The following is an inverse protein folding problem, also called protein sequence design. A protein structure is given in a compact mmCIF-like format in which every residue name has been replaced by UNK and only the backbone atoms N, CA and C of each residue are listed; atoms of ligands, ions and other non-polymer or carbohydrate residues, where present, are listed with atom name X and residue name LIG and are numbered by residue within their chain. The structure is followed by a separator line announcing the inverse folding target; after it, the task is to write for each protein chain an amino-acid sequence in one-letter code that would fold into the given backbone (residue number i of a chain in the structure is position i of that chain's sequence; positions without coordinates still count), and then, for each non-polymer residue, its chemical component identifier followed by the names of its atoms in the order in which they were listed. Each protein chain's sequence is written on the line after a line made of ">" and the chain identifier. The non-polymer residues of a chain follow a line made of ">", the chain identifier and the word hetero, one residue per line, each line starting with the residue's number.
data_IF_508231549001
#
_entry.id   IF_508231549001
#
_cell.length_a   1.000
_cell.length_b   1.000
_cell.length_c   1.000
_cell.angle_alpha   90.00
_cell.angle_beta   90.00
_cell.angle_gamma   90.00
#
_symmetry.space_group_name_H-M   'P 1'
#
loop_
_entity.id
_entity.type
_entity.pdbx_description
1 polymer ?
#
# COMPACT_ATOMS: atom_id res chain seq x y z
N UNK A 1 -13.67 -1.52 -15.42
CA UNK A 1 -13.18 -1.02 -14.01
C UNK A 1 -11.85 -0.77 -14.12
N UNK A 2 -11.56 0.76 -13.61
CA UNK A 2 -10.25 1.29 -12.73
C UNK A 2 -10.17 1.21 -11.62
N UNK A 3 -8.99 0.60 -10.62
CA UNK A 3 -8.83 0.53 -9.55
C UNK A 3 -7.55 1.57 -9.30
N UNK A 4 -7.67 2.58 -8.44
CA UNK A 4 -6.65 3.22 -7.76
C UNK A 4 -6.05 2.56 -6.69
N UNK A 5 -4.72 2.44 -6.89
CA UNK A 5 -4.15 1.67 -6.06
C UNK A 5 -2.88 2.89 -5.03
N UNK A 6 -3.41 3.09 -3.99
CA UNK A 6 -2.50 4.12 -3.08
C UNK A 6 -2.09 3.94 -2.12
N UNK A 7 -0.68 4.54 -1.91
CA UNK A 7 -0.03 4.03 -0.84
C UNK A 7 -0.01 5.05 0.31
N UNK A 8 -0.68 4.84 1.60
CA UNK A 8 -1.22 5.99 2.71
C UNK A 8 0.33 7.00 2.64
N UNK A 9 -0.04 8.10 3.07
CA UNK A 9 0.89 9.44 3.27
C UNK A 9 2.41 9.25 4.34
N UNK A 10 3.23 9.93 4.42
CA UNK A 10 4.13 9.26 5.21
C UNK A 10 3.76 9.73 6.51
N UNK A 11 4.11 8.56 7.78
CA UNK A 11 4.17 8.64 8.97
C UNK A 11 5.54 9.19 9.49
N UNK A 12 5.01 9.57 11.17
CA UNK A 12 5.95 9.28 11.40
C UNK A 12 7.13 8.33 12.09
N UNK A 13 6.30 6.76 12.41
CA UNK A 13 7.62 5.89 12.00
C UNK A 13 8.14 5.60 10.39
N UNK A 14 7.67 6.37 9.55
CA UNK A 14 8.62 6.37 8.30
C UNK A 14 9.79 7.39 8.47
N UNK A 15 9.55 8.41 9.18
CA UNK A 15 10.59 8.98 8.94
C UNK A 15 11.17 8.51 10.48
N UNK A 16 11.02 7.97 11.66
CA UNK A 16 11.81 7.37 12.72
C UNK A 16 12.86 6.25 11.98
N UNK A 17 12.34 5.52 10.97
CA UNK A 17 12.42 4.08 10.23
C UNK A 17 12.25 3.51 11.26
N UNK A 18 10.90 2.83 11.38
CA UNK A 18 10.62 1.89 12.47
C UNK A 18 9.68 0.89 11.65
N UNK A 19 9.61 -0.19 11.92
CA UNK A 19 8.64 -0.82 11.22
C UNK A 19 7.10 -1.25 11.74
N UNK A 20 6.34 -0.76 11.07
CA UNK A 20 4.64 -0.58 11.25
C UNK A 20 3.77 -1.58 11.20
N UNK A 21 3.69 -2.85 10.22
CA UNK A 21 3.46 -3.78 10.05
C UNK A 21 1.58 -3.38 10.24
N UNK A 22 1.00 -4.32 11.35
CA UNK A 22 -0.37 -4.03 11.73
C UNK A 22 -0.49 -3.03 12.89
N UNK A 23 0.80 -2.47 13.45
CA UNK A 23 0.42 -1.32 14.63
C UNK A 23 0.54 0.07 13.46
N UNK A 24 -0.03 1.09 14.61
CA UNK A 24 -0.18 2.22 13.85
C UNK A 24 0.45 3.57 14.56
N UNK A 25 0.97 4.43 13.56
CA UNK A 25 1.55 5.89 13.74
C UNK A 25 1.02 6.79 13.01
N UNK A 26 0.91 7.82 13.85
CA UNK A 26 0.42 9.37 12.76
C UNK A 26 0.81 9.47 11.60
N UNK A 27 -0.01 10.22 10.50
CA UNK A 27 0.59 10.85 9.59
C UNK A 27 0.77 12.12 9.94
N UNK A 28 2.41 12.47 8.95
CA UNK A 28 2.51 13.33 9.56
C UNK A 28 2.22 14.46 9.02
N UNK A 29 3.03 15.92 9.30
CA UNK A 29 1.94 16.94 8.50
C UNK A 29 2.45 17.00 7.02
N UNK A 30 3.59 16.83 6.65
CA UNK A 30 4.15 16.19 4.95
C UNK A 30 2.77 15.09 4.82
N UNK A 31 2.82 14.30 5.25
CA UNK A 31 1.72 13.09 4.60
C UNK A 31 0.58 13.25 4.46
N UNK A 32 0.15 14.47 5.49
CA UNK A 32 -1.29 14.82 5.20
C UNK A 32 -1.19 15.82 3.87
N UNK A 33 -0.36 16.83 4.16
CA UNK A 33 -0.01 17.57 2.85
C UNK A 33 -0.12 16.43 1.84
N UNK A 34 0.74 15.20 1.49
CA UNK A 34 0.91 14.70 0.14
C UNK A 34 -0.38 13.99 -0.37
N UNK A 35 -1.33 13.57 0.96
CA UNK A 35 -2.92 13.23 0.84
C UNK A 35 -3.37 14.04 0.19
N UNK A 36 -3.65 15.52 0.50
CA UNK A 36 -4.70 16.42 0.09
C UNK A 36 -4.30 16.86 -1.02
N UNK A 37 -2.99 16.93 -1.58
CA UNK A 37 -2.16 16.98 -3.06
C UNK A 37 -2.85 16.25 -4.15
N UNK A 38 -2.80 15.02 -3.40
CA UNK A 38 -3.42 13.63 -3.97
C UNK A 38 -4.60 13.99 -4.52
N UNK A 39 -5.71 14.59 -3.25
CA UNK A 39 -7.42 14.69 -3.68
C UNK A 39 -7.36 15.83 -4.72
N UNK A 40 -6.39 16.66 -4.54
CA UNK A 40 -6.47 18.25 -5.56
C UNK A 40 -6.23 17.45 -6.45
N UNK A 41 -5.52 16.89 -6.88
CA UNK A 41 -4.87 15.86 -8.38
C UNK A 41 -5.89 14.80 -9.03
N UNK A 42 -6.61 14.60 -7.91
CA UNK A 42 -7.33 13.68 -8.48
C UNK A 42 -9.08 14.45 -8.47
N UNK A 43 -9.97 15.64 -8.39
CA UNK A 43 -10.55 15.90 -7.79
C UNK A 43 -11.60 15.90 -9.32
N UNK A 44 -11.11 15.97 -10.38
CA UNK A 44 -11.92 16.13 -11.63
C UNK A 44 -12.17 14.95 -11.80
N UNK A 45 -11.82 13.70 -10.99
CA UNK A 45 -12.12 12.34 -11.84
C UNK A 45 -13.31 11.77 -10.55
N UNK A 46 -14.28 11.08 -11.19
CA UNK A 46 -15.10 10.71 -10.38
C UNK A 46 -15.08 9.08 -9.84
N UNK A 47 -14.92 9.06 -9.12
CA UNK A 47 -14.94 7.90 -8.25
C UNK A 47 -16.01 6.96 -7.46
N UNK A 48 -16.72 5.96 -7.79
CA UNK A 48 -18.19 5.06 -7.26
C UNK A 48 -17.77 5.13 -5.61
N UNK A 49 -16.67 4.49 -5.51
CA UNK A 49 -16.40 3.94 -4.09
C UNK A 49 -14.62 4.45 -3.69
N UNK A 50 -14.88 4.61 -2.34
CA UNK A 50 -13.14 4.83 -1.21
C UNK A 50 -13.16 4.11 -0.74
N UNK A 51 -11.99 2.97 -0.63
CA UNK A 51 -11.66 1.94 0.22
C UNK A 51 -10.01 2.58 0.87
N UNK A 52 -9.77 2.03 1.80
CA UNK A 52 -9.09 1.93 2.93
C UNK A 52 -8.42 0.49 4.02
N UNK A 53 -7.58 0.36 4.67
CA UNK A 53 -7.48 -0.66 5.65
C UNK A 53 -7.88 -0.01 6.45
N UNK A 54 -8.07 -0.85 7.59
CA UNK A 54 -9.02 -0.21 8.95
C UNK A 54 -7.63 0.77 9.99
N UNK A 55 -6.62 0.25 9.23
CA UNK A 55 -4.81 0.89 10.34
C UNK A 55 -5.59 2.87 9.86
N UNK A 56 -5.57 2.99 11.15
CA UNK A 56 -5.13 5.11 10.90
C UNK A 56 -4.90 5.17 9.89
N UNK A 57 -3.36 5.15 9.39
CA UNK A 57 -2.69 6.11 8.54
C UNK A 57 -3.32 5.65 6.66
N UNK A 58 -3.67 4.42 6.73
CA UNK A 58 -4.32 4.61 5.32
C UNK A 58 -5.75 5.45 5.36
N UNK A 59 -6.80 5.01 6.39
CA UNK A 59 -8.23 5.59 6.58
C UNK A 59 -7.93 7.19 6.58
N UNK A 60 -7.02 7.59 7.54
CA UNK A 60 -7.14 8.96 7.39
C UNK A 60 -6.72 9.87 5.69
N UNK A 61 -5.44 8.69 5.22
CA UNK A 61 -5.14 9.11 4.07
C UNK A 61 -5.98 8.96 2.82
N UNK A 62 -7.13 7.85 2.90
CA UNK A 62 -8.37 7.97 2.34
C UNK A 62 -9.05 9.28 2.66
N UNK A 63 -9.34 9.52 3.82
CA UNK A 63 -10.41 10.73 4.05
C UNK A 63 -10.09 11.93 3.38
N UNK A 64 -8.58 12.05 3.24
CA UNK A 64 -7.54 13.65 2.89
C UNK A 64 -8.05 13.34 1.40
N UNK A 65 -7.81 12.36 0.74
CA UNK A 65 -7.79 11.98 -0.39
C UNK A 65 -9.16 12.51 -1.01
N UNK A 66 -10.53 11.70 -0.13
CA UNK A 66 -11.56 12.05 -0.85
C UNK A 66 -12.20 13.22 -0.47
N UNK A 67 -11.94 14.24 0.42
CA UNK A 67 -11.71 15.70 0.81
C UNK A 67 -13.55 15.51 0.83
N UNK A 68 -14.29 16.56 0.16
CA UNK A 68 -15.34 16.46 0.40
C UNK A 68 -16.71 16.73 -0.17
N UNK A 69 -16.12 14.98 -1.23
CA UNK A 69 -16.95 13.87 -2.18
C UNK A 69 -17.75 13.25 -0.92
N UNK A 70 -19.29 13.07 -1.35
CA UNK A 70 -20.68 12.13 -0.62
C UNK A 70 -19.50 10.80 -0.13
N UNK A 71 -19.01 10.25 -1.03
CA UNK A 71 -18.95 8.61 -0.71
C UNK A 71 -18.48 8.72 0.46
N UNK A 72 -18.37 7.66 1.50
CA UNK A 72 -18.05 7.02 2.50
C UNK A 72 -16.76 6.46 2.62
N UNK A 73 -15.46 6.61 3.45
CA UNK A 73 -14.53 5.51 3.41
C UNK A 73 -14.73 3.98 4.16
N UNK A 74 -15.10 3.20 2.61
CA UNK A 74 -15.14 1.74 3.39
C UNK A 74 -13.70 0.98 3.74
N UNK A 75 -13.71 0.24 4.57
CA UNK A 75 -13.13 -0.64 4.98
C UNK A 75 -12.92 -2.21 4.08
N UNK A 76 -11.65 -2.32 3.88
CA UNK A 76 -11.29 -3.63 2.97
C UNK A 76 -9.72 -4.23 3.52
N UNK A 77 -9.63 -4.71 4.71
CA UNK A 77 -9.03 -5.48 5.48
C UNK A 77 -7.82 -6.57 4.66
N UNK A 78 -8.11 -6.86 3.32
CA UNK A 78 -8.17 -7.92 2.71
C UNK A 78 -6.24 -7.51 2.21
N UNK A 79 -6.13 -6.21 2.62
CA UNK A 79 -5.14 -5.47 2.06
C UNK A 79 -4.63 -4.71 2.79
N UNK A 80 -4.75 -4.88 3.98
CA UNK A 80 -3.66 -4.84 5.17
C UNK A 80 -2.19 -5.15 5.15
N UNK A 81 -1.27 -3.90 5.81
CA UNK A 81 0.27 -4.62 6.00
C UNK A 81 0.69 -5.89 6.13
N UNK A 82 1.44 -5.62 5.10
CA UNK A 82 2.14 -7.52 6.37
C UNK A 82 2.22 -6.76 7.63
N UNK A 83 2.16 -8.36 8.50
CA UNK A 83 2.48 -8.13 10.13
C UNK A 83 4.05 -8.10 9.72
N UNK A 84 4.22 -7.13 10.85
CA UNK A 84 5.84 -7.52 11.52
C UNK A 84 6.32 -8.11 13.08
N UNK A 85 4.46 -8.61 12.95
CA UNK A 85 4.78 -9.63 14.68
C UNK A 85 5.52 -8.85 15.53
N UNK A 86 6.22 -9.05 16.75
CA UNK A 86 6.80 -8.52 17.25
C UNK A 86 7.90 -7.61 17.16
N UNK A 87 8.43 -7.33 15.76
CA UNK A 87 9.37 -6.42 15.64
C UNK A 87 8.52 -4.90 15.14
N UNK A 88 7.07 -4.61 15.65
CA UNK A 88 6.46 -3.65 14.98
C UNK A 88 6.52 -2.66 16.19
N UNK A 89 7.14 -1.37 15.42
CA UNK A 89 7.79 -0.15 16.32
C UNK A 89 9.23 -0.52 17.04
N UNK A 90 9.74 -1.40 16.21
CA UNK A 90 10.96 -1.23 16.59
C UNK A 90 12.11 -0.74 15.44
N UNK A 91 12.82 0.56 15.23
CA UNK A 91 13.94 0.77 14.74
C UNK A 91 14.71 -0.77 13.58
N UNK A 92 14.79 0.07 12.28
CA UNK A 92 15.30 -0.59 11.55
C UNK A 92 17.20 -1.13 11.72
N UNK A 93 17.32 -0.15 12.50
CA UNK A 93 18.83 -0.94 13.14
C UNK A 93 19.16 -1.62 13.96
N UNK A 94 18.40 -1.48 15.28
CA UNK A 94 17.79 -2.44 15.98
C UNK A 94 17.27 -3.79 15.89
N UNK A 95 16.56 -3.79 14.68
CA UNK A 95 16.26 -4.94 14.32
C UNK A 95 17.52 -5.36 13.05
N UNK A 96 18.04 -4.98 12.17
CA UNK A 96 19.19 -5.65 11.68
C UNK A 96 20.21 -5.76 13.21
N UNK A 97 20.55 -5.20 13.96
CA UNK A 97 21.20 -6.03 14.89
C UNK A 97 20.91 -7.10 15.50
N UNK A 98 19.65 -7.49 15.83
CA UNK A 98 18.71 -8.60 16.02
C UNK A 98 19.08 -9.72 15.34
N UNK A 99 18.62 -9.69 14.10
CA UNK A 99 18.28 -10.39 13.04
C UNK A 99 18.75 -10.01 11.27
N UNK A 100 20.16 -9.72 11.22
CA UNK A 100 20.79 -9.44 10.31
C UNK A 100 20.41 -9.34 8.94
N UNK A 101 20.15 -11.29 9.07
CA UNK A 101 20.09 -11.62 7.38
C UNK A 101 18.30 -11.60 7.20
N UNK A 102 17.49 -11.33 8.73
CA UNK A 102 16.27 -11.39 8.16
C UNK A 102 15.97 -9.62 7.25
N UNK A 103 16.33 -8.55 8.06
CA UNK A 103 16.36 -7.37 7.54
C UNK A 103 17.03 -7.72 6.21
N UNK A 104 17.71 -8.32 5.52
CA UNK A 104 18.72 -8.29 4.39
C UNK A 104 17.79 -8.99 3.06
N UNK A 105 16.81 -9.91 4.01
CA UNK A 105 15.78 -10.87 3.08
C UNK A 105 14.42 -9.96 3.10
N UNK A 106 14.26 -9.57 3.76
CA UNK A 106 13.10 -8.53 3.75
C UNK A 106 13.53 -7.64 3.02
N UNK A 107 14.64 -6.75 2.85
CA UNK A 107 14.42 -5.66 1.42
C UNK A 107 15.10 -6.07 0.26
N UNK A 108 16.03 -7.57 0.12
CA UNK A 108 16.62 -7.82 -1.26
C UNK A 108 16.19 -9.29 -1.42
N UNK A 109 15.29 -10.39 -0.41
CA UNK A 109 15.60 -11.48 -0.67
C UNK A 109 13.75 -12.14 -0.57
N UNK A 110 12.68 -11.64 -0.55
CA UNK A 110 11.88 -11.23 0.25
C UNK A 110 11.45 -13.27 0.10
N UNK A 111 11.47 -14.40 -0.55
CA UNK A 111 11.52 -15.65 -0.20
C UNK A 111 12.20 -16.51 0.78
N UNK A 112 13.01 -15.73 0.88
CA UNK A 112 13.68 -16.28 1.95
C UNK A 112 13.66 -15.99 3.23
N UNK A 113 12.85 -14.36 3.45
CA UNK A 113 12.09 -14.20 4.84
C UNK A 113 11.52 -14.68 5.55
N UNK A 114 12.32 -15.07 6.76
CA UNK A 114 11.51 -15.86 7.84
C UNK A 114 10.93 -15.63 8.69
N UNK A 115 9.71 -14.79 9.17
CA UNK A 115 9.30 -14.15 10.11
C UNK A 115 9.32 -15.21 11.43
N UNK A 116 9.19 -16.23 11.32
CA UNK A 116 8.35 -16.82 12.06
C UNK A 116 8.95 -16.93 13.66
N UNK A 117 10.14 -16.89 13.64
CA UNK A 117 10.72 -16.47 15.51
C UNK A 117 10.00 -15.45 16.06
N UNK A 118 9.49 -14.08 15.12
CA UNK A 118 8.55 -13.28 15.59
C UNK A 118 7.42 -12.98 15.41
N UNK A 119 6.55 -14.04 14.65
CA UNK A 119 4.97 -14.31 14.39
C UNK A 119 4.92 -13.36 13.84
N UNK A 120 5.38 -12.74 12.84
CA UNK A 120 5.22 -11.86 11.73
C UNK A 120 4.64 -12.87 10.29
N UNK A 121 4.39 -12.33 9.31
CA UNK A 121 4.27 -12.83 7.32
C UNK A 121 4.95 -12.12 6.86
N UNK A 122 4.91 -14.18 6.36
CA UNK A 122 6.15 -13.84 4.91
C UNK A 122 5.06 -13.46 3.72
N UNK A 123 5.85 -13.12 2.80
CA UNK A 123 5.80 -12.66 1.57
C UNK A 123 4.62 -13.51 0.91
N UNK A 124 4.78 -15.00 0.89
CA UNK A 124 4.21 -15.60 0.75
C UNK A 124 3.00 -15.59 0.83
N UNK A 125 2.88 -15.46 2.10
CA UNK A 125 1.13 -15.51 2.71
C UNK A 125 0.57 -14.12 2.28
N UNK A 126 1.58 -13.24 2.57
CA UNK A 126 0.94 -11.61 2.08
C UNK A 126 0.17 -11.99 0.59
N UNK A 127 1.10 -12.53 -0.33
CA UNK A 127 0.84 -12.92 -1.73
C UNK A 127 -0.52 -13.60 -1.56
N UNK A 128 -0.83 -14.90 -1.14
CA UNK A 128 -1.81 -15.19 -1.32
C UNK A 128 -2.97 -14.63 -0.62
N UNK A 129 -2.87 -13.78 0.04
CA UNK A 129 -3.56 -12.66 0.86
C UNK A 129 -4.32 -11.96 -0.23
N UNK A 130 -3.59 -11.05 -0.62
CA UNK A 130 -4.07 -10.37 -1.49
C UNK A 130 -4.42 -10.70 -2.89
N UNK A 131 -4.02 -12.10 -3.13
CA UNK A 131 -4.69 -12.43 -4.30
C UNK A 131 -6.15 -12.90 -4.37
N UNK A 132 -6.33 -13.43 -3.35
CA UNK A 132 -7.97 -13.79 -2.55
C UNK A 132 -8.23 -12.80 -2.24
N UNK A 133 -7.82 -11.74 -1.50
CA UNK A 133 -8.45 -9.79 -1.60
C UNK A 133 -9.17 -9.69 -2.74
N UNK A 134 -7.88 -9.34 -4.09
CA UNK A 134 -7.92 -8.92 -5.40
C UNK A 134 -9.59 -9.11 -6.09
N UNK A 135 -9.53 -11.00 -6.42
CA UNK A 135 -10.48 -11.43 -6.23
C UNK A 135 -11.53 -11.32 -5.80
N UNK A 136 -12.24 -10.94 -4.70
CA UNK A 136 -13.33 -10.52 -3.71
C UNK A 136 -13.67 -8.84 -4.12
N UNK A 137 -12.56 -8.27 -4.10
CA UNK A 137 -12.33 -6.61 -4.32
C UNK A 137 -13.57 -6.55 -5.86
N UNK A 138 -13.02 -7.23 -6.95
CA UNK A 138 -13.08 -7.26 -7.91
C UNK A 138 -14.74 -7.91 -8.30
N UNK A 139 -14.92 -8.91 -7.81
CA UNK A 139 -16.38 -9.24 -7.63
C UNK A 139 -17.46 -8.12 -6.90
N UNK A 140 -16.99 -7.50 -5.57
CA UNK A 140 -17.95 -6.87 -4.92
C UNK A 140 -17.74 -5.56 -5.99
N UNK A 141 -16.90 -5.09 -6.72
CA UNK A 141 -16.90 -3.97 -7.27
C UNK A 141 -17.11 -3.88 -9.02
N UNK A 142 -17.86 -5.01 -9.50
CA UNK A 142 -17.52 -5.15 -10.29
C UNK A 142 -18.98 -4.60 -11.69
N UNK A 143 -19.87 -3.87 -10.81
CA UNK A 143 -20.69 -2.42 -11.39
C UNK A 143 -20.41 -1.38 -11.48
N UNK A 144 -19.07 -0.96 -10.86
CA UNK A 144 -18.69 0.03 -10.70
C UNK A 144 -17.59 0.77 -11.56
N UNK A 145 -17.33 1.78 -12.16
CA UNK A 145 -16.46 2.65 -13.47
C UNK A 145 -15.46 2.40 -12.28
N UNK A 146 -15.19 2.60 -11.66
CA UNK A 146 -13.52 4.00 -10.94
C UNK A 146 -14.01 3.73 -9.46
N UNK A 147 -12.80 2.89 -8.83
CA UNK A 147 -12.59 2.89 -7.66
C UNK A 147 -11.49 3.07 -6.54
N UNK A 148 -11.10 3.66 -5.53
CA UNK A 148 -10.07 3.81 -4.98
C UNK A 148 -9.52 3.14 -3.74
N UNK A 149 -8.49 2.74 -3.22
CA UNK A 149 -8.35 2.12 -2.34
C UNK A 149 -6.73 2.40 -1.77
N UNK A 150 -6.73 2.71 -0.51
CA UNK A 150 -5.43 3.23 0.50
C UNK A 150 -5.48 1.92 0.87
N UNK A 151 -4.06 1.79 0.90
CA UNK A 151 -3.14 0.52 1.38
C UNK A 151 -1.38 0.65 1.64
N UNK A 152 -0.78 -0.03 1.77
CA UNK A 152 0.11 0.28 2.10
C UNK A 152 1.74 -0.58 1.25
N UNK A 153 2.76 -0.21 1.85
CA UNK A 153 3.97 -0.35 1.18
C UNK A 153 4.00 -1.64 0.76
N UNK A 154 4.48 -3.03 1.95
CA UNK A 154 4.79 -4.46 1.21
C UNK A 154 3.76 -5.04 0.51
N UNK A 155 2.62 -4.45 1.21
CA UNK A 155 1.17 -5.13 0.51
C UNK A 155 1.04 -4.63 -1.31
N UNK A 156 1.24 -3.29 -1.46
CA UNK A 156 0.83 -2.73 -2.56
C UNK A 156 2.24 -3.46 -3.17
N UNK A 157 3.26 -3.34 -3.15
CA UNK A 157 4.79 -4.05 -3.70
C UNK A 157 4.27 -5.92 -4.30
N UNK A 158 3.73 -6.64 -3.23
CA UNK A 158 3.56 -7.82 -3.49
C UNK A 158 1.68 -8.15 -4.32
N UNK A 159 0.93 -7.21 -4.72
CA UNK A 159 0.36 -6.93 -4.80
C UNK A 159 0.03 -6.56 -6.70
N UNK A 160 1.01 -5.46 -6.67
CA UNK A 160 1.28 -4.93 -8.22
C UNK A 160 1.76 -6.18 -8.81
N UNK A 161 3.02 -6.70 -8.21
CA UNK A 161 4.02 -7.20 -8.57
C UNK A 161 3.12 -8.94 -9.19
N UNK A 162 2.14 -9.08 -8.63
CA UNK A 162 1.36 -10.34 -8.56
C UNK A 162 0.11 -9.65 -10.26
N UNK A 163 -0.20 -8.86 -10.08
CA UNK A 163 -1.18 -7.86 -11.41
C UNK A 163 -0.44 -8.16 -12.63
N UNK A 164 1.18 -7.27 -12.43
CA UNK A 164 2.30 -7.42 -13.54
C UNK A 164 2.56 -8.97 -14.18
N UNK A 165 2.16 -9.92 -13.61
CA UNK A 165 1.89 -11.49 -13.85
C UNK A 165 3.42 -11.90 -13.89
N UNK A 166 4.29 -11.59 -13.09
CA UNK A 166 5.97 -11.46 -12.65
C UNK A 166 5.64 -13.14 -11.86
N UNK A 167 6.71 -13.36 -11.96
CA UNK A 167 6.87 -14.96 -11.56
C UNK A 167 7.58 -14.08 -9.73
N UNK A 168 7.17 -15.06 -8.45
CA UNK A 168 7.34 -14.33 -7.14
C UNK A 168 8.76 -14.35 -6.83
N UNK A 169 9.89 -14.81 -7.79
CA UNK A 169 11.37 -14.84 -7.50
C UNK A 169 12.02 -13.58 -7.57
N UNK A 170 10.83 -12.48 -9.09
CA UNK A 170 11.30 -11.52 -9.16
C UNK A 170 11.05 -10.35 -8.49
N UNK A 171 10.38 -10.71 -7.06
CA UNK A 171 9.70 -9.61 -6.00
C UNK A 171 10.71 -8.80 -5.52
N UNK A 172 12.10 -9.18 -5.38
CA UNK A 172 13.24 -8.12 -5.03
C UNK A 172 13.41 -6.92 -6.15
N UNK A 173 13.18 -7.42 -7.32
CA UNK A 173 13.50 -6.49 -8.29
C UNK A 173 12.52 -5.46 -8.23
N UNK A 174 11.68 -5.08 -7.09
CA UNK A 174 10.48 -3.99 -7.25
C UNK A 174 11.08 -3.25 -6.26
N UNK A 175 10.48 -1.98 -6.33
CA UNK A 175 10.70 -1.08 -5.43
C UNK A 175 9.20 -0.65 -4.66
N UNK A 176 9.22 -0.48 -3.32
CA UNK A 176 8.39 -0.44 -2.64
C UNK A 176 7.56 1.03 -2.89
N UNK A 177 6.44 0.58 -3.38
CA UNK A 177 5.76 2.52 -3.84
C UNK A 177 6.26 3.44 -2.83
N UNK A 178 6.39 4.60 -3.08
CA UNK A 178 6.68 5.60 -2.22
C UNK A 178 5.13 6.09 -1.86
N UNK A 179 5.36 6.97 -0.59
CA UNK A 179 4.03 7.32 -0.07
C UNK A 179 3.44 8.52 -1.11
N UNK A 180 2.21 8.27 -0.71
CA UNK A 180 0.60 8.68 -1.43
C UNK A 180 0.92 8.70 -2.96
N UNK A 181 1.93 7.62 -3.56
CA UNK A 181 1.95 7.19 -5.30
C UNK A 181 0.69 6.34 -4.81
N UNK A 182 0.03 6.55 -6.59
CA UNK A 182 -0.64 6.30 -7.03
C UNK A 182 -0.81 4.96 -8.10
N UNK A 183 -0.91 3.87 -8.41
CA UNK A 183 -1.04 2.92 -9.10
C UNK A 183 -2.40 3.02 -10.10
N UNK A 184 -2.61 2.79 -11.22
CA UNK A 184 -4.24 2.53 -12.36
C UNK A 184 -3.82 1.36 -12.48
N UNK A 185 -4.92 0.66 -12.57
CA UNK A 185 -4.81 -0.74 -12.94
C UNK A 185 -7.01 -0.72 -13.76
N UNK A 186 -6.12 -1.33 -14.70
CA UNK A 186 -7.64 -1.76 -15.31
C UNK A 186 -7.45 -3.33 -15.22
N UNK A 187 -9.27 -3.45 -14.77
CA UNK A 187 -9.55 -4.33 -14.63
C UNK A 187 -10.74 -5.36 -16.35
N UNK A 188 -10.84 -5.89 -16.96
CA UNK A 188 -11.81 -5.87 -17.80
C UNK A 188 -11.41 -7.34 -18.47
N UNK A 189 -12.72 -7.98 -18.82
CA UNK A 189 -13.15 -9.17 -19.03
C UNK A 189 -11.72 -10.18 -18.37
N UNK A 190 -11.91 -10.26 -17.27
CA UNK A 190 -11.08 -11.37 -16.56
C UNK A 190 -9.67 -11.10 -16.54
N UNK A 191 -8.99 -10.06 -16.67
CA UNK A 191 -7.72 -9.57 -17.06
C UNK A 191 -7.17 -8.35 -16.26
N UNK A 192 -6.16 -8.32 -15.63
CA UNK A 192 -5.63 -7.01 -15.27
C UNK A 192 -4.44 -6.32 -15.93
N UNK A 193 -4.48 -4.68 -15.95
CA UNK A 193 -3.47 -4.06 -16.83
C UNK A 193 -3.12 -3.19 -16.18
N UNK A 194 -1.27 -2.79 -15.97
CA UNK A 194 -1.34 -1.62 -14.97
C UNK A 194 -1.49 -0.14 -16.31
N UNK A 195 -2.19 0.86 -15.96
CA UNK A 195 -2.02 2.27 -16.74
C UNK A 195 -0.85 2.73 -17.01
N UNK A 196 -0.82 3.05 -15.19
CA UNK A 196 0.18 3.80 -14.76
C UNK A 196 0.60 3.42 -13.47
N UNK A 197 1.99 3.41 -13.14
CA UNK A 197 2.46 2.36 -12.21
C UNK A 197 3.26 3.38 -11.17
N UNK A 198 3.01 3.65 -10.19
CA UNK A 198 3.46 4.33 -8.97
C UNK A 198 3.61 6.05 -9.17
N UNK A 199 3.00 6.60 -10.10
CA UNK A 199 2.43 8.06 -9.84
C UNK A 199 3.09 8.88 -8.92
N UNK A 200 3.82 9.97 -9.07
CA UNK A 200 4.15 10.70 -8.21
C UNK A 200 3.82 12.19 -8.52
N UNK A 201 3.32 12.30 -9.48
CA UNK A 201 3.26 13.79 -10.36
C UNK A 201 2.54 14.78 -9.45
N UNK A 202 1.61 14.39 -8.64
CA UNK A 202 0.76 15.06 -7.65
C UNK A 202 2.15 16.06 -6.60
N UNK A 203 3.03 15.47 -6.67
CA UNK A 203 4.29 15.97 -5.58
C UNK A 203 5.18 16.75 -6.09
N UNK A 204 5.38 16.77 -7.49
CA UNK A 204 6.15 17.17 -8.20
C UNK A 204 6.44 18.59 -8.15
N UNK A 205 7.74 19.58 -7.96
CA UNK A 205 7.78 20.89 -7.92
C UNK A 205 7.13 21.59 -6.83
N UNK A 206 6.54 20.96 -5.47
CA UNK A 206 5.69 21.09 -4.76
C UNK A 206 6.38 20.65 -3.03
N UNK A 207 6.85 19.69 -3.17
CA UNK A 207 7.40 19.11 -2.20
C UNK A 207 8.94 19.01 -2.53
N UNK A 208 10.08 19.50 -1.62
CA UNK A 208 11.39 18.89 -1.81
C UNK A 208 11.47 17.30 -1.35
N UNK A 209 11.59 16.56 -1.95
CA UNK A 209 11.21 15.12 -1.62
C UNK A 209 12.87 14.43 -2.27
#
# INVERSE_FOLDING_TARGET
>A
MEIYFVRHGQTVWNVEKRFQGLSDSPLTELGIIQAKLLGEKLKDIKFDKFYSTSLKRANDTAKYIKGNREQEVEIFDDFVEISMGDMEGMQHEEFKKLYPEQVKNFFFNQLEYDPTEYHGESFIEVRERVIKGLNKFVELNKNYERVLVVSHGATLKTLLHYISGKDISTLSDEAIPKNTSYTIVKYENGKFEIIDFSNISHLEGKLWI
#
